data_IF_622130088901
#
_entry.id   IF_622130088901
#
_cell.length_a   1.000
_cell.length_b   1.000
_cell.length_c   1.000
_cell.angle_alpha   90.00
_cell.angle_beta   90.00
_cell.angle_gamma   90.00
#
_symmetry.space_group_name_H-M   'P 1'
#
loop_
_entity.id
_entity.type
_entity.pdbx_description
1 polymer ?
#
# COMPACT_ATOMS: atom_id res chain seq x y z
N UNK A 1 20.03 2.21 -19.96
CA UNK A 1 18.69 2.99 -20.34
C UNK A 1 17.61 2.04 -19.28
N UNK A 2 17.33 3.11 -18.42
CA UNK A 2 16.01 2.78 -17.18
C UNK A 2 14.77 2.98 -18.09
N UNK A 3 13.74 1.75 -18.07
CA UNK A 3 12.79 1.76 -18.74
C UNK A 3 11.78 1.68 -17.55
N UNK A 4 10.93 3.29 -17.31
CA UNK A 4 9.96 3.23 -16.62
C UNK A 4 8.39 3.18 -17.30
N UNK A 5 7.13 2.83 -16.70
CA UNK A 5 6.09 2.80 -16.35
C UNK A 5 5.39 3.85 -15.30
N UNK A 6 4.55 4.38 -16.25
CA UNK A 6 3.89 5.41 -15.39
C UNK A 6 2.63 5.37 -15.58
N UNK A 7 2.02 5.24 -14.14
CA UNK A 7 0.42 4.43 -13.62
C UNK A 7 -0.10 5.76 -12.83
N UNK A 8 -1.30 6.82 -13.17
CA UNK A 8 -2.02 7.58 -12.89
C UNK A 8 -3.07 7.68 -13.79
N UNK A 9 -4.08 7.90 -12.55
CA UNK A 9 -5.38 8.50 -13.82
C UNK A 9 -5.81 9.08 -14.54
N UNK A 10 -4.87 10.25 -14.01
CA UNK A 10 -4.56 11.93 -15.19
C UNK A 10 -4.13 11.71 -15.88
N UNK A 11 -4.49 12.00 -17.30
CA UNK A 11 -3.69 11.87 -18.28
C UNK A 11 -2.81 13.33 -19.00
N UNK A 12 -2.86 14.08 -18.35
CA UNK A 12 -2.12 15.24 -18.10
C UNK A 12 -1.01 15.21 -17.49
N UNK A 13 -1.19 14.22 -16.34
CA UNK A 13 0.40 13.74 -15.67
C UNK A 13 0.88 12.89 -16.10
N UNK A 14 0.02 11.86 -16.20
CA UNK A 14 1.14 10.54 -17.11
C UNK A 14 1.98 11.13 -18.50
N UNK A 15 1.71 12.15 -19.51
CA UNK A 15 1.88 12.73 -20.53
C UNK A 15 3.08 13.78 -19.97
N UNK A 16 2.73 14.34 -19.32
CA UNK A 16 3.51 15.69 -18.47
C UNK A 16 5.16 14.89 -17.72
N UNK A 17 4.78 13.98 -17.91
CA UNK A 17 5.77 13.01 -16.82
C UNK A 17 6.56 12.39 -17.72
N UNK A 18 6.17 11.81 -18.71
CA UNK A 18 6.18 10.94 -19.84
C UNK A 18 7.39 12.03 -20.82
N UNK A 19 7.21 13.52 -21.00
CA UNK A 19 7.76 14.20 -21.80
C UNK A 19 8.79 14.92 -21.19
N UNK A 20 9.08 14.68 -19.70
CA UNK A 20 10.01 15.69 -18.78
C UNK A 20 11.16 14.64 -18.93
N UNK A 21 10.66 13.38 -18.58
CA UNK A 21 11.45 12.10 -17.67
C UNK A 21 12.06 11.48 -19.35
N UNK A 22 11.60 11.43 -20.15
CA UNK A 22 12.23 11.69 -21.57
C UNK A 22 13.84 12.69 -22.22
N UNK A 23 13.60 13.32 -20.94
CA UNK A 23 14.40 14.70 -21.73
C UNK A 23 15.65 14.15 -21.32
N UNK A 24 16.01 12.70 -20.22
CA UNK A 24 17.13 12.58 -19.47
C UNK A 24 17.54 11.43 -20.43
N UNK A 25 18.79 11.40 -21.06
CA UNK A 25 19.47 10.06 -22.05
C UNK A 25 19.52 8.75 -21.08
N UNK A 26 19.19 8.60 -19.84
CA UNK A 26 19.44 7.41 -19.69
C UNK A 26 18.05 6.95 -19.02
N UNK A 27 16.98 7.62 -19.22
CA UNK A 27 15.69 7.31 -19.02
C UNK A 27 14.62 7.13 -20.40
N UNK A 28 13.72 6.09 -19.96
CA UNK A 28 13.02 5.46 -21.10
C UNK A 28 11.81 5.53 -20.47
N UNK A 29 10.44 6.14 -20.93
CA UNK A 29 9.34 5.79 -20.55
C UNK A 29 8.33 4.89 -21.83
N UNK A 30 8.54 3.70 -21.35
CA UNK A 30 8.21 2.49 -21.98
C UNK A 30 6.86 2.63 -22.29
N UNK A 31 5.81 2.72 -21.02
CA UNK A 31 4.36 2.85 -21.57
C UNK A 31 3.51 3.61 -20.50
N UNK A 32 2.27 4.03 -20.71
CA UNK A 32 1.48 4.40 -19.51
C UNK A 32 0.20 3.78 -19.08
N UNK A 33 -0.12 3.70 -17.85
CA UNK A 33 -1.67 3.30 -17.88
C UNK A 33 -2.89 4.32 -16.73
N UNK A 34 -3.56 3.99 -17.07
CA UNK A 34 -4.74 5.15 -16.02
C UNK A 34 -5.07 4.19 -14.86
N UNK A 35 -4.99 2.66 -14.94
CA UNK A 35 -5.72 1.79 -13.51
C UNK A 35 -4.11 0.39 -13.36
N UNK A 36 -4.55 0.52 -12.33
CA UNK A 36 -3.40 -1.26 -11.63
C UNK A 36 -3.65 -2.69 -12.79
N UNK A 37 -4.97 -2.30 -13.71
CA UNK A 37 -4.95 -3.72 -14.61
C UNK A 37 -4.38 -3.32 -15.56
N UNK A 38 -4.18 -2.02 -16.17
CA UNK A 38 -3.23 -1.45 -17.36
C UNK A 38 -2.06 -1.81 -17.39
N UNK A 39 -1.59 -1.39 -15.71
CA UNK A 39 -0.09 -1.80 -15.77
C UNK A 39 0.47 -3.05 -15.62
N UNK A 40 -0.06 -4.56 -14.87
CA UNK A 40 -0.17 -5.63 -15.42
C UNK A 40 -0.13 -5.89 -16.51
N UNK A 41 -0.82 -5.69 -17.84
CA UNK A 41 -0.92 -5.74 -19.15
C UNK A 41 0.21 -5.44 -19.78
N UNK A 42 0.65 -3.96 -19.38
CA UNK A 42 1.80 -3.39 -19.89
C UNK A 42 3.35 -4.21 -19.36
N UNK A 43 3.22 -4.41 -18.12
CA UNK A 43 4.20 -5.09 -17.32
C UNK A 43 4.29 -6.73 -18.63
N UNK A 44 3.41 -7.80 -18.76
CA UNK A 44 3.51 -8.30 -19.83
C UNK A 44 4.21 -8.29 -21.18
N UNK A 45 3.85 -7.07 -21.50
CA UNK A 45 4.42 -6.74 -23.37
C UNK A 45 5.58 -6.09 -23.04
N UNK A 46 5.80 -5.43 -22.23
CA UNK A 46 7.15 -4.75 -22.09
C UNK A 46 7.33 -4.63 -20.68
N UNK A 47 8.56 -5.26 -20.09
CA UNK A 47 9.06 -5.35 -18.28
C UNK A 47 9.53 -4.43 -18.25
N UNK A 48 8.62 -3.37 -17.04
CA UNK A 48 9.95 -2.03 -16.75
C UNK A 48 10.73 -2.36 -15.63
N UNK A 49 11.64 -1.30 -15.72
CA UNK A 49 13.01 -1.50 -14.51
C UNK A 49 11.69 -1.23 -13.38
N UNK A 50 11.58 0.11 -13.48
CA UNK A 50 10.50 1.17 -12.27
C UNK A 50 9.05 1.08 -13.01
N UNK A 51 8.12 1.21 -11.92
CA UNK A 51 6.89 1.85 -12.22
C UNK A 51 6.71 2.97 -11.23
N UNK A 52 6.42 4.32 -11.43
CA UNK A 52 5.50 5.18 -11.24
C UNK A 52 4.19 5.16 -10.65
N UNK A 53 3.96 5.02 -9.49
CA UNK A 53 2.13 4.43 -8.91
C UNK A 53 2.06 5.73 -8.46
N UNK A 54 0.78 6.19 -8.99
CA UNK A 54 -0.54 7.08 -8.14
C UNK A 54 -1.32 5.56 -7.21
N UNK A 55 -1.44 6.44 -6.08
CA UNK A 55 -2.46 5.71 -5.09
C UNK A 55 -3.73 5.36 -5.57
N UNK A 56 -4.79 6.67 -6.41
CA UNK A 56 -5.55 6.56 -6.31
C UNK A 56 -5.63 6.63 -8.04
N UNK A 57 -6.16 5.37 -8.33
CA UNK A 57 -6.68 5.02 -9.65
C UNK A 57 -7.81 4.19 -9.63
N UNK A 58 -8.80 4.33 -10.84
CA UNK A 58 -9.73 3.38 -11.22
C UNK A 58 -9.41 2.43 -11.22
N UNK A 59 -10.55 0.99 -10.89
CA UNK A 59 -10.90 -0.50 -10.39
C UNK A 59 -9.92 -1.26 -10.02
N UNK A 60 -8.41 -0.93 -9.87
CA UNK A 60 -7.44 -1.50 -8.70
C UNK A 60 -6.02 -0.10 -8.57
N UNK A 61 -6.28 0.48 -7.55
CA UNK A 61 -5.67 1.21 -6.64
C UNK A 61 -4.33 0.47 -7.02
N UNK A 62 -3.51 2.08 -6.23
CA UNK A 62 -1.71 2.14 -6.33
C UNK A 62 -0.89 1.30 -5.73
N UNK A 63 -2.08 1.06 -4.25
CA UNK A 63 -1.29 -0.17 -2.94
C UNK A 63 -1.81 -1.25 -3.76
N UNK A 64 -2.55 -1.28 -3.96
CA UNK A 64 -3.12 -3.51 -4.85
C UNK A 64 -2.44 -3.70 -5.75
N UNK A 65 -1.88 -2.66 -6.71
CA UNK A 65 -1.08 -2.80 -7.98
C UNK A 65 0.21 -3.00 -7.31
N UNK A 66 0.76 -1.94 -6.66
CA UNK A 66 2.19 -2.83 -5.65
C UNK A 66 1.85 -3.81 -5.25
N UNK A 67 0.97 -4.44 -4.89
CA UNK A 67 1.13 -5.88 -3.67
C UNK A 67 1.26 -7.05 -5.13
N UNK A 68 0.39 -6.51 -6.02
CA UNK A 68 0.37 -7.78 -6.99
C UNK A 68 1.04 -7.64 -7.63
N UNK A 69 1.92 -6.38 -8.17
CA UNK A 69 3.41 -6.60 -9.53
C UNK A 69 4.70 -7.11 -8.53
N UNK A 70 4.58 -6.90 -6.78
CA UNK A 70 5.74 -7.01 -6.22
C UNK A 70 5.36 -8.83 -6.36
N UNK A 71 3.93 -9.57 -5.74
CA UNK A 71 3.79 -11.03 -5.63
C UNK A 71 4.43 -11.42 -7.53
N UNK A 72 4.18 -10.94 -8.06
CA UNK A 72 4.40 -11.39 -9.69
C UNK A 72 5.85 -11.34 -9.88
N UNK A 73 6.05 -10.08 -9.80
CA UNK A 73 7.34 -9.59 -10.44
C UNK A 73 8.54 -8.26 -9.35
N UNK A 74 8.73 -9.39 -8.67
CA UNK A 74 9.64 -8.93 -7.46
C UNK A 74 11.15 -8.11 -7.28
N UNK A 75 10.79 -7.99 -8.57
CA UNK A 75 12.30 -6.87 -8.79
C UNK A 75 11.89 -5.95 -9.66
N UNK A 76 10.44 -5.67 -10.19
CA UNK A 76 10.36 -4.50 -10.05
C UNK A 76 10.48 -3.72 -9.05
N UNK A 77 10.75 -2.48 -9.64
CA UNK A 77 10.95 -1.57 -8.62
C UNK A 77 9.85 -0.17 -8.21
N UNK A 78 9.35 -0.30 -7.64
CA UNK A 78 7.53 0.31 -8.03
C UNK A 78 8.25 2.01 -6.56
N UNK A 79 7.76 3.06 -7.11
CA UNK A 79 7.65 4.36 -6.54
C UNK A 79 6.30 4.89 -6.90
N UNK A 80 5.75 5.33 -5.04
CA UNK A 80 4.46 5.54 -5.08
C UNK A 80 4.47 6.96 -5.43
N UNK A 81 4.08 7.81 -6.29
CA UNK A 81 3.92 9.43 -6.61
C UNK A 81 2.88 10.05 -6.74
N UNK A 82 2.02 10.31 -5.14
CA UNK A 82 0.83 10.77 -4.54
C UNK A 82 0.36 12.48 -4.24
N UNK A 83 -0.50 12.72 -4.16
CA UNK A 83 -1.27 13.30 -3.58
C UNK A 83 -1.29 13.11 -1.98
N UNK A 84 -1.71 11.93 -1.47
CA UNK A 84 -1.84 11.32 -0.42
C UNK A 84 -1.00 11.06 0.34
N UNK A 85 -0.95 11.17 1.29
CA UNK A 85 0.16 11.13 2.80
C UNK A 85 -0.38 10.87 3.90
N UNK A 86 -1.85 10.01 3.71
CA UNK A 86 -2.31 9.26 4.68
C UNK A 86 -1.82 7.93 5.53
N UNK A 87 -1.37 7.86 6.77
CA UNK A 87 -0.70 6.82 7.02
C UNK A 87 -0.68 5.24 7.04
N UNK A 88 -2.16 5.17 6.31
CA UNK A 88 -2.68 3.83 5.88
C UNK A 88 -2.05 3.81 4.60
N UNK A 89 -1.96 4.59 3.85
CA UNK A 89 -1.48 4.29 2.53
C UNK A 89 0.06 4.07 2.66
N UNK A 90 0.70 5.12 3.02
CA UNK A 90 2.36 4.82 3.30
C UNK A 90 2.26 3.93 4.23
N UNK A 91 2.10 2.71 5.08
CA UNK A 91 2.24 2.22 5.77
C UNK A 91 1.79 1.16 4.51
N UNK A 92 0.41 0.64 4.03
CA UNK A 92 0.50 -0.19 3.02
C UNK A 92 1.65 -0.61 1.72
N UNK A 93 1.58 0.83 1.24
CA UNK A 93 2.45 0.61 0.31
C UNK A 93 4.23 0.01 0.77
N UNK A 94 4.30 0.40 1.87
CA UNK A 94 5.60 -0.02 2.16
C UNK A 94 6.10 -1.54 2.64
N UNK A 95 5.34 -1.52 3.33
CA UNK A 95 4.56 -3.61 3.66
C UNK A 95 4.61 -4.08 2.56
N UNK A 96 3.73 -3.76 1.00
CA UNK A 96 3.61 -4.44 0.20
C UNK A 96 4.84 -4.25 -1.16
N UNK A 97 5.95 -3.71 -0.45
CA UNK A 97 7.32 -3.26 -0.74
C UNK A 97 7.91 -2.61 -1.98
N UNK A 98 6.89 -1.50 -2.03
CA UNK A 98 7.15 -0.29 -2.44
C UNK A 98 8.59 0.40 -2.15
N UNK A 99 9.58 1.07 -2.96
CA UNK A 99 11.40 0.78 -3.42
C UNK A 99 11.29 2.76 -2.68
N UNK A 100 9.99 3.48 -3.36
CA UNK A 100 10.05 4.58 -2.79
C UNK A 100 8.35 5.13 -2.80
N UNK A 101 8.09 6.40 -1.79
CA UNK A 101 7.20 7.36 -1.48
C UNK A 101 7.52 8.60 -1.94
N UNK A 102 6.90 9.16 -2.88
CA UNK A 102 6.60 10.71 -3.02
C UNK A 102 5.75 11.26 -2.91
N UNK A 103 5.83 12.50 -2.71
CA UNK A 103 4.55 13.30 -3.23
C UNK A 103 4.56 14.09 -4.19
N UNK A 104 3.53 14.48 -4.94
CA UNK A 104 3.64 14.80 -6.15
C UNK A 104 3.80 16.20 -6.36
N UNK A 105 4.46 16.58 -5.33
CA UNK A 105 5.23 18.18 -5.24
C UNK A 105 6.65 17.85 -5.28
N UNK A 106 7.31 16.56 -5.47
CA UNK A 106 8.40 17.21 -5.74
C UNK A 106 9.15 17.26 -7.22
N UNK A 107 10.28 18.04 -7.33
CA UNK A 107 10.92 18.18 -8.57
C UNK A 107 11.00 17.10 -9.11
N UNK A 108 11.45 17.97 -10.50
CA UNK A 108 11.46 16.99 -11.47
C UNK A 108 12.70 16.27 -11.45
N UNK A 109 13.55 17.11 -10.68
CA UNK A 109 15.15 16.58 -10.42
C UNK A 109 15.07 15.33 -9.57
N UNK A 110 14.17 15.44 -8.39
CA UNK A 110 13.98 15.57 -7.09
C UNK A 110 13.25 13.36 -7.29
N UNK A 111 12.48 13.24 -8.99
CA UNK A 111 12.08 12.26 -9.16
C UNK A 111 12.72 11.27 -9.99
N UNK A 112 13.74 12.44 -10.70
CA UNK A 112 14.55 11.43 -11.61
C UNK A 112 16.17 11.07 -10.42
N UNK A 113 16.36 11.50 -9.61
CA UNK A 113 17.48 11.25 -8.57
C UNK A 113 16.46 9.85 -7.83
N UNK A 114 15.65 10.17 -7.82
CA UNK A 114 14.63 9.19 -7.30
C UNK A 114 14.71 7.46 -7.68
N UNK A 115 14.44 7.90 -9.16
CA UNK A 115 14.27 6.72 -9.80
C UNK A 115 15.66 5.91 -9.95
N UNK A 116 16.80 6.97 -10.15
CA UNK A 116 18.17 6.20 -10.11
C UNK A 116 18.52 6.10 -8.46
N UNK A 117 18.04 6.72 -7.38
CA UNK A 117 18.68 5.58 -5.91
C UNK A 117 17.43 4.06 -5.84
N UNK A 118 16.47 4.25 -6.27
CA UNK A 118 15.61 2.90 -6.35
C UNK A 118 16.26 1.92 -7.05
N UNK A 119 16.93 2.06 -8.62
CA UNK A 119 17.50 1.24 -9.16
C UNK A 119 18.76 0.72 -8.78
N UNK A 120 19.36 1.58 -7.90
CA UNK A 120 20.84 1.48 -7.55
C UNK A 120 20.40 0.09 -6.30
N UNK A 121 19.44 -0.01 -5.95
CA UNK A 121 19.09 -0.94 -4.26
C UNK A 121 18.72 0.14 -3.53
N UNK A 122 18.88 1.61 -3.26
CA UNK A 122 18.33 2.45 -2.35
C UNK A 122 16.69 2.60 -2.00
N UNK A 123 16.31 3.42 -0.86
CA UNK A 123 15.07 3.78 -0.60
C UNK A 123 14.88 4.70 -0.95
N UNK A 124 13.81 5.76 -1.34
CA UNK A 124 13.66 7.14 -1.27
C UNK A 124 12.23 7.53 -0.93
N UNK A 125 12.63 8.77 0.03
CA UNK A 125 11.15 8.50 0.88
C UNK A 125 11.03 10.65 1.28
N UNK A 126 10.14 10.86 1.38
CA UNK A 126 10.08 12.63 1.37
C UNK A 126 10.38 12.73 2.95
N UNK A 127 10.47 13.98 3.48
CA UNK A 127 11.41 13.98 4.83
C UNK A 127 9.99 14.01 5.21
N UNK A 128 8.66 14.46 4.97
CA UNK A 128 7.56 14.43 5.74
C UNK A 128 7.06 13.12 5.88
N UNK A 129 7.21 12.04 5.16
CA UNK A 129 7.06 10.92 5.03
C UNK A 129 7.75 10.03 5.97
N UNK A 130 9.12 9.95 5.45
CA UNK A 130 9.86 9.75 6.28
C UNK A 130 9.33 9.92 8.10
N UNK A 131 9.16 11.21 8.27
CA UNK A 131 8.86 11.55 9.63
C UNK A 131 7.89 10.60 10.19
N UNK A 132 7.04 10.41 9.33
CA UNK A 132 5.31 9.06 9.44
C UNK A 132 5.67 8.19 9.44
N UNK A 133 6.91 7.34 8.54
CA UNK A 133 7.64 6.44 9.11
C UNK A 133 8.28 5.75 10.32
N UNK A 134 8.85 6.79 10.54
CA UNK A 134 9.81 6.43 11.65
C UNK A 134 8.41 6.52 12.96
N UNK A 135 7.67 7.49 12.73
CA UNK A 135 6.64 7.57 13.80
C UNK A 135 5.76 5.86 14.17
N UNK A 136 5.11 5.81 12.70
CA UNK A 136 4.96 4.13 12.77
C UNK A 136 5.88 3.13 13.28
N UNK A 137 7.17 3.32 12.66
CA UNK A 137 8.23 2.35 13.44
C UNK A 137 8.05 2.09 15.06
N UNK A 138 8.56 3.48 15.34
CA UNK A 138 8.82 4.30 17.05
C UNK A 138 7.16 3.75 17.13
N UNK A 139 5.47 3.43 17.41
CA UNK A 139 4.61 2.70 17.90
C UNK A 139 4.45 1.16 17.31
N UNK A 140 5.36 0.99 16.30
CA UNK A 140 5.81 -0.94 16.50
C UNK A 140 6.64 -1.34 17.13
N UNK A 141 7.82 -0.88 17.51
CA UNK A 141 8.99 -0.63 18.09
C UNK A 141 8.93 -0.32 19.97
N UNK A 142 7.70 0.55 19.91
CA UNK A 142 7.29 0.77 21.12
C UNK A 142 6.28 0.05 21.99
N UNK A 143 6.08 -0.99 20.94
CA UNK A 143 4.92 -1.85 21.07
C UNK A 143 5.78 -3.19 21.36
N UNK A 144 6.72 -3.16 22.27
CA UNK A 144 7.26 -4.17 23.49
C UNK A 144 6.09 -4.12 24.54
N UNK A 145 5.52 -3.16 24.81
CA UNK A 145 3.80 -3.73 24.92
C UNK A 145 3.31 -4.15 23.96
N UNK A 146 3.40 -5.56 24.16
CA UNK A 146 1.98 -6.27 23.31
C UNK A 146 0.71 -5.78 23.63
N UNK A 147 0.14 -5.27 22.34
CA UNK A 147 -0.97 -4.63 22.33
C UNK A 147 -1.78 -5.84 23.51
N UNK A 148 -1.91 -5.72 24.48
CA UNK A 148 -2.55 -6.48 25.54
C UNK A 148 -4.32 -6.65 25.44
N UNK A 149 -4.57 -7.37 24.37
CA UNK A 149 -6.03 -7.36 24.56
C UNK A 149 -6.39 -7.88 25.95
N UNK A 150 -7.72 -7.90 26.73
CA UNK A 150 -8.33 -8.87 27.48
C UNK A 150 -8.70 -10.33 27.11
N UNK A 151 -8.32 -11.50 27.30
CA UNK A 151 -8.82 -12.79 26.74
C UNK A 151 -10.00 -13.45 26.51
N UNK A 152 -11.14 -12.54 27.96
CA UNK A 152 -12.40 -12.43 27.58
C UNK A 152 -12.58 -11.39 26.70
N UNK A 153 -12.50 -10.12 26.16
CA UNK A 153 -13.02 -9.28 25.02
C UNK A 153 -12.68 -10.42 23.92
N UNK A 154 -11.52 -10.82 23.73
CA UNK A 154 -11.31 -11.59 22.32
C UNK A 154 -12.27 -13.09 22.07
N UNK A 155 -12.66 -13.31 23.17
CA UNK A 155 -13.62 -14.50 23.19
C UNK A 155 -15.37 -13.85 22.77
N UNK A 156 -15.46 -12.85 23.08
CA UNK A 156 -16.61 -12.35 22.41
C UNK A 156 -16.82 -11.74 21.06
N UNK A 157 -15.78 -12.29 20.14
CA UNK A 157 -15.62 -11.87 18.77
C UNK A 157 -16.81 -12.48 18.21
N UNK A 158 -17.28 -12.41 16.99
CA UNK A 158 -17.89 -12.97 16.81
C UNK A 158 -17.50 -14.13 15.37
N UNK A 159 -17.66 -15.07 14.51
CA UNK A 159 -16.78 -15.35 13.83
C UNK A 159 -16.83 -14.61 12.43
N UNK A 160 -17.81 -14.17 12.18
CA UNK A 160 -17.64 -12.64 11.17
C UNK A 160 -16.92 -11.50 11.74
N UNK A 161 -16.53 -11.04 12.70
CA UNK A 161 -15.60 -10.08 13.20
C UNK A 161 -13.91 -10.58 13.26
N UNK A 162 -14.29 -11.80 13.11
CA UNK A 162 -12.86 -12.95 13.02
C UNK A 162 -12.32 -12.46 11.29
N UNK A 163 -13.43 -13.03 10.90
CA UNK A 163 -13.01 -12.79 9.24
C UNK A 163 -12.09 -11.10 9.13
N UNK A 164 -13.57 -10.12 9.72
CA UNK A 164 -12.78 -8.73 8.99
C UNK A 164 -11.55 -8.57 9.60
N UNK A 165 -10.98 -9.24 11.36
CA UNK A 165 -9.69 -8.90 11.45
C UNK A 165 -8.98 -9.52 10.65
N UNK A 166 -9.10 -10.40 10.78
CA UNK A 166 -8.22 -11.46 9.49
C UNK A 166 -7.91 -10.21 8.05
N UNK A 167 -8.90 -9.53 7.45
CA UNK A 167 -8.61 -8.80 6.46
C UNK A 167 -7.47 -7.60 6.58
N UNK A 168 -8.22 -6.90 8.02
CA UNK A 168 -7.43 -5.88 8.24
C UNK A 168 -5.89 -6.50 9.15
N UNK A 169 -5.32 -7.33 9.04
CA UNK A 169 -4.00 -7.83 9.61
C UNK A 169 -3.09 -7.91 7.90
N UNK A 170 -3.80 -8.52 7.41
CA UNK A 170 -3.60 -8.45 5.40
C UNK A 170 -3.59 -7.10 5.04
N UNK A 171 -4.52 -5.83 5.58
CA UNK A 171 -3.64 -4.44 5.39
C UNK A 171 -4.91 -4.00 4.43
N UNK A 172 -6.13 -4.93 4.11
CA UNK A 172 -7.07 -4.57 3.19
C UNK A 172 -7.96 -3.39 3.77
N UNK A 173 -8.32 -2.67 3.02
CA UNK A 173 -9.00 -1.39 2.64
C UNK A 173 -10.65 -1.68 2.91
N UNK A 174 -11.27 -0.78 3.41
CA UNK A 174 -12.94 -1.23 3.86
C UNK A 174 -13.45 -1.65 2.62
N UNK A 175 -12.97 -1.17 1.44
CA UNK A 175 -13.94 -1.56 0.34
C UNK A 175 -12.99 -2.88 0.01
N UNK A 176 -11.82 -3.34 -0.03
CA UNK A 176 -11.47 -4.66 -0.46
C UNK A 176 -12.03 -5.58 0.48
N UNK A 177 -12.23 -5.69 2.04
CA UNK A 177 -12.86 -6.45 2.64
C UNK A 177 -14.26 -6.62 2.05
N UNK A 178 -14.43 -5.57 1.92
CA UNK A 178 -16.25 -5.58 1.30
C UNK A 178 -16.35 -6.44 0.09
N UNK A 179 -15.66 -6.13 -0.77
CA UNK A 179 -15.53 -7.36 -1.84
C UNK A 179 -15.28 -8.87 -2.26
N UNK A 180 -13.91 -8.86 -0.71
CA UNK A 180 -13.73 -10.16 -0.54
C UNK A 180 -14.95 -11.44 0.95
N UNK A 181 -15.69 -10.45 1.54
CA UNK A 181 -16.44 -11.18 2.13
C UNK A 181 -17.67 -10.77 2.21
N UNK A 182 -18.17 -10.05 1.05
CA UNK A 182 -19.16 -10.22 0.14
C UNK A 182 -20.34 -9.16 0.81
N UNK A 183 -20.07 -8.37 1.43
CA UNK A 183 -20.07 -7.05 2.54
C UNK A 183 -19.94 -6.25 1.38
N UNK A 184 -21.33 -5.28 2.16
CA UNK A 184 -21.57 -3.68 2.19
C UNK A 184 -20.42 -2.76 2.86
N UNK A 185 -19.84 -1.51 2.26
CA UNK A 185 -18.21 -0.91 3.04
C UNK A 185 -19.17 -0.38 4.32
N UNK A 186 -20.17 -0.27 4.65
CA UNK A 186 -20.95 0.11 5.53
C UNK A 186 -20.88 -0.76 6.40
N UNK A 187 -21.35 -2.14 6.49
CA UNK A 187 -21.38 -3.36 7.07
C UNK A 187 -19.91 -3.10 7.27
N UNK A 188 -19.05 -3.32 6.90
CA UNK A 188 -17.64 -3.30 7.31
C UNK A 188 -17.50 -2.42 8.10
N UNK A 189 -17.41 -0.83 7.89
CA UNK A 189 -17.21 -0.21 9.20
C UNK A 189 -18.15 -0.13 10.56
N UNK A 190 -19.08 -0.84 10.41
CA UNK A 190 -19.98 -0.99 12.07
C UNK A 190 -19.12 -2.73 12.57
N UNK A 191 -18.39 -3.59 11.63
CA UNK A 191 -17.78 -4.53 12.21
C UNK A 191 -16.53 -3.76 13.08
N UNK A 192 -16.17 -2.69 11.87
CA UNK A 192 -14.47 -2.40 12.49
C UNK A 192 -14.48 -1.31 13.48
N UNK A 193 -16.11 -0.69 14.27
CA UNK A 193 -16.52 -0.24 15.31
C UNK A 193 -17.08 -0.80 16.36
N UNK A 194 -17.68 -1.90 16.08
CA UNK A 194 -17.57 -3.04 17.25
C UNK A 194 -16.38 -3.54 17.64
N UNK A 195 -15.49 -4.32 16.92
CA UNK A 195 -13.89 -4.96 17.00
C UNK A 195 -13.77 -4.05 18.00
N UNK A 196 -13.20 -2.51 17.49
CA UNK A 196 -12.89 -1.84 17.80
C UNK A 196 -13.06 -1.59 19.82
N UNK A 197 -14.11 -1.19 19.78
CA UNK A 197 -14.93 -1.43 21.40
C UNK A 197 -15.11 -2.29 21.91
N UNK A 198 -14.99 -3.98 21.53
CA UNK A 198 -14.88 -4.95 22.11
C UNK A 198 -13.40 -4.85 22.88
N UNK A 199 -12.26 -5.11 22.10
CA UNK A 199 -11.12 -5.01 21.90
C UNK A 199 -10.08 -3.67 22.69
N UNK A 200 -11.33 -2.68 23.04
CA UNK A 200 -10.50 -1.75 23.54
C UNK A 200 -9.58 -0.97 22.75
N UNK A 201 -9.67 -0.71 21.37
CA UNK A 201 -8.59 -0.61 20.71
C UNK A 201 -8.83 0.85 20.26
N UNK A 202 -7.62 1.93 19.88
CA UNK A 202 -8.23 3.17 19.65
C UNK A 202 -8.68 3.34 18.07
N UNK A 203 -7.82 2.80 17.41
CA UNK A 203 -8.27 2.97 15.48
C UNK A 203 -7.88 1.65 15.21
N UNK A 204 -7.58 1.73 14.51
CA UNK A 204 -7.60 0.65 12.78
C UNK A 204 -6.27 0.17 13.02
N UNK A 205 -5.51 0.89 12.88
CA UNK A 205 -3.83 0.82 13.03
C UNK A 205 -3.25 -0.60 14.34
N UNK A 206 -4.05 0.09 15.64
CA UNK A 206 -3.36 -1.08 16.57
C UNK A 206 -4.41 -2.23 16.41
N UNK A 207 -5.77 -2.53 15.85
CA UNK A 207 -6.01 -3.43 15.68
C UNK A 207 -5.45 -4.68 14.56
N UNK A 208 -4.74 -3.64 13.05
CA UNK A 208 -4.03 -4.75 12.50
C UNK A 208 -2.61 -5.25 13.10
N UNK A 209 -2.35 -4.24 14.09
CA UNK A 209 -0.82 -4.78 14.67
C UNK A 209 -1.01 -5.77 15.60
N UNK A 210 -1.79 -5.31 16.47
CA UNK A 210 -2.62 -7.21 17.13
C UNK A 210 -2.86 -8.45 16.57
N UNK A 211 -3.66 -7.96 15.19
CA UNK A 211 -3.89 -9.04 14.46
C UNK A 211 -2.50 -9.55 14.13
N UNK A 212 -1.91 -9.21 13.62
CA UNK A 212 -0.46 -9.59 12.95
C UNK A 212 0.44 -9.99 14.19
N UNK A 213 0.21 -9.35 15.48
CA UNK A 213 1.25 -10.00 16.48
C UNK A 213 0.66 -11.04 17.76
N UNK A 214 -0.27 -11.44 17.19
CA UNK A 214 -0.60 -12.39 17.81
C UNK A 214 -1.20 -13.35 17.10
N UNK A 215 -0.80 -13.44 15.05
CA UNK A 215 -0.72 -14.28 14.33
C UNK A 215 -1.86 -14.81 14.01
N UNK A 216 -3.46 -13.87 14.16
CA UNK A 216 -4.71 -14.37 13.67
C UNK A 216 -4.73 -14.37 12.13
N UNK A 217 -4.08 -13.55 11.42
CA UNK A 217 -3.86 -13.35 10.03
C UNK A 217 -3.61 -14.70 9.40
N UNK A 218 -3.36 -15.51 10.05
CA UNK A 218 -2.82 -17.25 10.03
C UNK A 218 -4.24 -18.35 10.25
N UNK A 219 -5.15 -17.96 11.41
CA UNK A 219 -5.94 -18.87 11.38
C UNK A 219 -6.53 -19.19 10.68
N UNK A 220 -7.12 -20.40 10.11
CA UNK A 220 -8.17 -20.75 9.77
C UNK A 220 -9.42 -20.63 10.56
N UNK A 221 -10.31 -20.01 9.78
CA UNK A 221 -11.37 -20.01 10.24
C UNK A 221 -13.06 -21.08 9.34
N UNK A 222 -12.12 -21.87 8.79
CA UNK A 222 -13.05 -22.90 8.17
C UNK A 222 -13.42 -24.08 8.69
N UNK A 223 -13.10 -24.08 9.97
CA UNK A 223 -13.53 -25.48 11.08
C UNK A 223 -14.19 -25.19 11.93
N UNK A 224 -15.48 -24.53 11.75
CA UNK A 224 -16.69 -24.93 12.55
C UNK A 224 -18.00 -24.53 12.16
#
# INVERSE_FOLDING_TARGET
MIKVLIADDQELIRESLKIVLNTHEDIQVIDTAGDGFAVLDSIKRNMPDVILVDIRMPRMDGVYCTKTVKELYPDIKIIILTTFDDDEFVFSALKFGASGYLLKGVSMEGLYQAIKTVISGGAMINPDIATKVFRLFSKMANTNYAISVNDNNVNNLSNAEWKVIQQVGFGLSNKEIAQKLYLSEGTVRNYLSSILSKLELRDRTQLAIWAVQTGQTTRNLDHD
#
